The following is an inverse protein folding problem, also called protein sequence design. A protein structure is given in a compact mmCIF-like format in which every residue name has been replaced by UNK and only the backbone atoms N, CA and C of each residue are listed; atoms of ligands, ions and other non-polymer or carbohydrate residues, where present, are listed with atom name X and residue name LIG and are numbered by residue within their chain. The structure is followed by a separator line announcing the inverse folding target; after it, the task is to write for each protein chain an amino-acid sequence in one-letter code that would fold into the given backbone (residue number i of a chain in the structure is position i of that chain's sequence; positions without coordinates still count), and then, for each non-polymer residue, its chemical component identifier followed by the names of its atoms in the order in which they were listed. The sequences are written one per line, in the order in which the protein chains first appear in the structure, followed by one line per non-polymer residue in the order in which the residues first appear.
data_IF_910159553439
#
_entry.id   IF_910159553439
#
_cell.length_a   1.000
_cell.length_b   1.000
_cell.length_c   1.000
_cell.angle_alpha   90.00
_cell.angle_beta   90.00
_cell.angle_gamma   90.00
#
_symmetry.space_group_name_H-M   'P 1'
#
loop_
_entity.id
_entity.type
_entity.pdbx_description
1 polymer ?
#
# COMPACT_ATOMS: atom_id res chain seq x y z
N UNK A 1 25.16 -7.79 -6.98
CA UNK A 1 23.70 -8.73 -5.48
C UNK A 1 22.97 -9.84 -6.54
N UNK A 2 23.21 -11.00 -6.91
CA UNK A 2 22.77 -11.74 -7.63
C UNK A 2 22.90 -13.03 -7.01
N UNK A 3 22.22 -13.22 -5.63
CA UNK A 3 22.10 -14.32 -4.89
C UNK A 3 21.25 -14.51 -4.51
N UNK A 4 19.72 -14.11 -4.31
CA UNK A 4 18.51 -13.93 -3.57
C UNK A 4 17.39 -15.13 -4.51
N UNK A 5 17.68 -15.18 -5.74
CA UNK A 5 16.15 -15.18 -6.55
C UNK A 5 16.32 -17.04 -6.77
N UNK A 6 17.56 -17.80 -6.65
CA UNK A 6 17.87 -19.33 -7.02
C UNK A 6 17.17 -20.46 -6.17
N UNK A 7 16.91 -20.42 -5.35
CA UNK A 7 16.41 -21.45 -4.73
C UNK A 7 15.04 -21.42 -3.53
N UNK A 8 13.62 -20.75 -4.09
CA UNK A 8 12.67 -20.68 -3.46
C UNK A 8 11.59 -20.99 -3.93
N UNK A 9 11.72 -22.72 -3.84
CA UNK A 9 10.13 -23.56 -4.22
C UNK A 9 8.93 -22.66 -3.88
N UNK A 10 9.05 -21.61 -3.79
CA UNK A 10 7.57 -20.35 -3.10
C UNK A 10 7.45 -19.61 -4.28
N UNK A 11 6.24 -19.67 -5.52
CA UNK A 11 6.51 -18.72 -6.43
C UNK A 11 6.04 -17.29 -6.02
N UNK A 12 5.05 -17.12 -4.79
CA UNK A 12 4.69 -16.00 -4.56
C UNK A 12 5.99 -15.20 -3.51
N UNK A 13 6.70 -15.73 -2.68
CA UNK A 13 8.34 -15.43 -2.94
C UNK A 13 9.24 -14.85 -3.59
N UNK A 14 9.22 -15.69 -4.46
CA UNK A 14 10.14 -15.24 -5.89
C UNK A 14 9.59 -13.77 -6.61
N UNK A 15 7.80 -14.00 -6.56
CA UNK A 15 7.29 -13.42 -7.17
C UNK A 15 7.59 -11.56 -6.50
N UNK A 16 7.36 -11.29 -5.33
CA UNK A 16 7.60 -10.01 -4.01
C UNK A 16 9.17 -9.81 -4.55
N UNK A 17 10.33 -10.74 -4.13
CA UNK A 17 11.28 -10.42 -4.92
C UNK A 17 11.36 -9.58 -5.69
N UNK A 18 11.30 -10.35 -6.93
CA UNK A 18 11.27 -9.38 -8.35
C UNK A 18 10.42 -7.93 -8.17
N UNK A 19 9.46 -7.36 -7.42
CA UNK A 19 8.38 -6.35 -7.26
C UNK A 19 9.26 -5.56 -6.67
N UNK A 20 10.21 -6.24 -5.32
CA UNK A 20 10.61 -5.44 -4.42
C UNK A 20 12.01 -5.27 -5.61
N UNK A 21 13.02 -5.90 -5.93
CA UNK A 21 14.25 -5.34 -6.46
C UNK A 21 14.03 -4.46 -7.81
N UNK A 22 12.69 -4.65 -8.35
CA UNK A 22 11.99 -2.86 -9.24
C UNK A 22 11.88 -2.30 -8.65
N UNK A 23 11.28 -1.86 -7.46
CA UNK A 23 10.97 -0.76 -6.70
C UNK A 23 11.99 -0.34 -6.21
N UNK A 24 13.32 -0.85 -5.78
CA UNK A 24 14.13 -0.67 -4.78
C UNK A 24 14.54 0.71 -4.91
N UNK A 25 14.62 1.43 -5.80
CA UNK A 25 14.78 3.44 -5.95
C UNK A 25 13.51 3.81 -4.79
N UNK A 26 12.24 3.65 -5.18
CA UNK A 26 11.24 4.34 -4.12
C UNK A 26 11.56 3.54 -2.79
N UNK A 27 11.90 2.58 -2.51
CA UNK A 27 12.30 1.98 -1.27
C UNK A 27 13.24 2.63 -0.17
N UNK A 28 14.21 3.10 -1.17
CA UNK A 28 15.74 3.27 -0.72
C UNK A 28 15.26 4.87 -0.56
N UNK A 29 14.05 5.43 -1.05
CA UNK A 29 14.13 7.00 -1.29
C UNK A 29 12.85 7.18 -0.37
N UNK A 30 12.08 6.35 0.27
CA UNK A 30 11.21 5.67 1.19
C UNK A 30 11.59 6.03 2.62
N UNK A 31 12.83 5.40 2.60
CA UNK A 31 13.86 5.44 3.85
C UNK A 31 14.57 6.49 4.34
N UNK A 32 15.65 7.27 3.15
CA UNK A 32 16.33 7.92 3.44
C UNK A 32 16.04 9.31 3.25
N UNK A 33 15.06 9.74 2.53
CA UNK A 33 13.81 11.16 2.51
C UNK A 33 12.93 11.45 3.64
N UNK A 34 13.01 12.84 4.11
CA UNK A 34 12.01 13.18 5.04
C UNK A 34 10.72 13.02 4.79
N UNK A 35 10.44 13.37 3.61
CA UNK A 35 8.69 13.16 2.78
C UNK A 35 8.91 11.52 2.33
N UNK A 36 8.44 11.26 2.92
CA UNK A 36 7.22 9.93 2.64
C UNK A 36 5.97 9.99 2.08
N UNK A 37 5.23 8.82 1.51
CA UNK A 37 3.87 8.67 1.08
C UNK A 37 3.03 8.29 2.55
N UNK A 38 3.73 7.69 3.54
CA UNK A 38 2.84 6.73 4.69
C UNK A 38 2.06 7.46 5.10
N UNK A 39 1.78 8.48 5.70
CA UNK A 39 0.42 9.26 6.18
C UNK A 39 -0.67 9.55 4.96
N UNK A 40 0.08 9.76 3.81
CA UNK A 40 -1.21 9.48 2.93
C UNK A 40 -1.92 8.14 2.75
N UNK A 41 -1.04 7.36 2.83
CA UNK A 41 -1.42 5.83 2.25
C UNK A 41 -2.44 5.22 4.03
N UNK A 42 -1.71 5.90 4.61
CA UNK A 42 -2.87 5.56 6.33
C UNK A 42 -4.07 6.12 5.95
N UNK A 43 -4.23 7.32 5.02
CA UNK A 43 -5.99 8.07 5.18
C UNK A 43 -6.46 7.37 4.34
N UNK A 44 -5.39 6.77 2.87
CA UNK A 44 -6.47 5.66 2.04
C UNK A 44 -6.61 4.84 2.44
N UNK A 45 -6.14 3.99 3.39
CA UNK A 45 -6.78 2.63 4.16
C UNK A 45 -7.38 2.96 5.10
N UNK A 46 -7.33 4.39 5.47
CA UNK A 46 -8.89 4.35 6.67
C UNK A 46 -10.43 4.40 5.54
N UNK A 47 -9.94 5.37 4.48
CA UNK A 47 -10.69 5.30 3.61
C UNK A 47 -11.58 4.19 2.98
N UNK A 48 -10.74 2.97 2.78
CA UNK A 48 -10.61 1.36 2.19
C UNK A 48 -11.33 0.93 2.96
N UNK A 49 -11.12 1.14 4.03
CA UNK A 49 -11.84 0.42 5.67
C UNK A 49 -12.66 0.71 5.75
N UNK A 50 -13.42 1.88 5.76
CA UNK A 50 -14.91 2.26 5.80
C UNK A 50 -15.56 2.04 4.49
N UNK A 51 -15.32 2.30 3.29
CA UNK A 51 -16.10 1.50 2.34
C UNK A 51 -16.10 -0.24 2.70
N UNK A 52 -15.57 -0.82 3.12
CA UNK A 52 -15.37 -2.36 3.15
C UNK A 52 -16.48 -2.10 4.30
N UNK A 53 -16.05 -1.75 5.52
CA UNK A 53 -17.53 -1.59 6.77
C UNK A 53 -18.78 -1.60 5.90
N UNK A 54 -18.84 -0.91 4.94
CA UNK A 54 -19.60 -0.58 4.01
C UNK A 54 -20.32 -1.40 2.75
N UNK A 55 -20.33 -2.84 3.37
CA UNK A 55 -20.02 -3.79 2.11
C UNK A 55 -19.55 -3.46 0.30
N UNK A 56 -18.74 -2.48 0.23
CA UNK A 56 -18.68 -1.75 -0.86
C UNK A 56 -19.36 -1.19 -1.31
N UNK A 57 -20.57 -0.66 -1.00
CA UNK A 57 -21.98 0.40 -1.66
C UNK A 57 -21.84 1.72 -1.02
N UNK A 58 -20.72 2.03 -0.51
CA UNK A 58 -20.29 3.86 -0.44
C UNK A 58 -19.96 4.45 -1.56
N UNK A 59 -20.33 5.25 -2.55
CA UNK A 59 -19.95 6.18 -3.48
C UNK A 59 -19.02 7.20 -2.71
N UNK A 60 -18.54 7.57 -3.97
CA UNK A 60 -17.62 9.29 -3.26
C UNK A 60 -18.20 9.92 -2.20
N UNK A 61 -19.68 10.41 -2.93
CA UNK A 61 -20.19 11.27 -1.51
C UNK A 61 -20.54 10.81 -0.69
N UNK A 62 -20.71 9.81 -0.21
CA UNK A 62 -21.40 8.98 0.88
C UNK A 62 -19.70 8.76 1.53
N UNK A 63 -18.93 8.44 1.48
CA UNK A 63 -17.57 8.45 1.87
C UNK A 63 -17.01 9.82 2.49
N UNK A 64 -17.16 10.72 1.38
CA UNK A 64 -17.05 12.36 1.72
C UNK A 64 -17.74 12.61 2.86
N UNK A 65 -19.41 12.37 2.68
CA UNK A 65 -19.78 12.43 4.05
C UNK A 65 -19.33 12.01 5.18
N UNK A 66 -19.27 10.84 5.48
CA UNK A 66 -18.54 9.49 6.40
C UNK A 66 -17.06 10.41 7.15
N UNK A 67 -16.58 11.06 6.27
CA UNK A 67 -15.15 11.58 6.52
C UNK A 67 -15.13 12.94 6.65
N UNK A 68 -16.00 13.81 6.42
CA UNK A 68 -16.07 14.93 6.83
C UNK A 68 -16.88 15.57 8.24
N UNK A 69 -18.36 14.21 8.36
CA UNK A 69 -19.06 14.63 9.05
C UNK A 69 -18.98 13.93 10.22
N UNK A 70 -18.65 12.83 10.25
CA UNK A 70 -18.81 11.94 11.19
C UNK A 70 -17.44 10.77 11.62
N UNK A 71 -16.13 11.41 11.90
CA UNK A 71 -14.91 11.15 11.33
C UNK A 71 -14.08 11.28 12.36
#
# INVERSE_FOLDING_TARGET
MAAATATTELPSLRRFAQHLERDLDAVIAGLSQPWNSAVVEGHVNRLKMIKRQMFGRAGFELLRKHVLLYA
#
